data_IF_635404413166
#
_entry.id   IF_635404413166
#
_cell.length_a   1.000
_cell.length_b   1.000
_cell.length_c   1.000
_cell.angle_alpha   90.00
_cell.angle_beta   90.00
_cell.angle_gamma   90.00
#
_symmetry.space_group_name_H-M   'P 1'
#
loop_
_entity.id
_entity.type
_entity.pdbx_description
1 polymer ?
#
# COMPACT_ATOMS: atom_id res chain seq x y z
N UNK A 1 -0.03 -29.51 21.16
CA UNK A 1 0.13 -28.76 22.47
C UNK A 1 -0.02 -27.37 22.18
N UNK A 2 -0.58 -26.67 23.88
CA UNK A 2 -1.23 -25.57 23.09
C UNK A 2 -0.15 -23.81 22.73
N UNK A 3 -0.28 -23.00 21.48
CA UNK A 3 1.09 -22.00 21.92
C UNK A 3 0.51 -21.20 22.72
N UNK A 4 1.37 -20.13 22.47
CA UNK A 4 1.51 -19.30 23.79
C UNK A 4 0.23 -18.43 23.61
N UNK A 5 -0.65 -18.00 22.53
CA UNK A 5 -1.73 -17.36 22.62
C UNK A 5 -2.56 -18.52 23.00
N UNK A 6 -2.90 -19.50 22.41
CA UNK A 6 -4.16 -20.31 23.09
C UNK A 6 -4.09 -20.70 24.51
N UNK A 7 -2.45 -20.68 25.21
CA UNK A 7 -2.11 -20.97 26.93
C UNK A 7 -2.82 -19.21 27.42
N UNK A 8 -2.49 -18.30 26.93
CA UNK A 8 -3.18 -16.99 27.28
C UNK A 8 -4.72 -17.18 27.41
N UNK A 9 -5.27 -17.35 26.37
CA UNK A 9 -6.81 -17.24 26.01
C UNK A 9 -7.26 -18.04 27.26
N UNK A 10 -6.59 -19.44 26.84
CA UNK A 10 -7.23 -20.18 28.46
C UNK A 10 -7.30 -20.16 29.74
N UNK A 11 -6.06 -19.28 30.11
CA UNK A 11 -6.27 -18.46 31.14
C UNK A 11 -6.75 -17.28 31.83
N UNK A 12 -7.35 -16.44 30.60
CA UNK A 12 -7.78 -15.52 30.44
C UNK A 12 -9.50 -15.82 30.41
N UNK A 13 -10.07 -16.86 30.06
CA UNK A 13 -11.43 -17.50 30.10
C UNK A 13 -11.44 -18.29 31.67
N UNK A 14 -10.93 -19.26 31.78
CA UNK A 14 -10.92 -19.33 33.48
C UNK A 14 -11.09 -18.36 33.95
N UNK A 15 -10.42 -17.19 34.26
CA UNK A 15 -10.12 -16.55 35.22
C UNK A 15 -11.44 -15.38 35.19
N UNK A 16 -12.93 -15.67 34.72
CA UNK A 16 -13.87 -15.12 34.43
C UNK A 16 -13.45 -13.70 33.99
N UNK A 17 -12.74 -13.18 33.01
CA UNK A 17 -12.61 -11.39 33.11
C UNK A 17 -13.83 -11.36 32.29
N UNK A 18 -14.83 -11.08 32.97
CA UNK A 18 -16.50 -9.95 32.15
C UNK A 18 -15.42 -8.90 31.36
N UNK A 19 -15.80 -8.47 30.33
CA UNK A 19 -15.39 -7.60 29.61
C UNK A 19 -13.96 -6.94 29.54
N UNK A 20 -12.72 -7.98 30.74
CA UNK A 20 -11.64 -7.28 29.88
C UNK A 20 -10.86 -8.16 28.66
N UNK A 21 -9.49 -7.80 28.71
CA UNK A 21 -8.89 -8.26 27.55
C UNK A 21 -8.50 -9.66 27.39
N UNK A 22 -9.46 -10.52 26.39
CA UNK A 22 -9.51 -11.67 26.23
C UNK A 22 -8.49 -12.00 24.59
N UNK A 23 -7.15 -12.47 25.22
CA UNK A 23 -6.42 -12.27 23.60
C UNK A 23 -7.24 -13.09 22.35
N UNK A 24 -6.80 -12.60 21.76
CA UNK A 24 -7.49 -13.05 20.12
C UNK A 24 -6.51 -14.25 19.62
N UNK A 25 -6.85 -14.82 18.95
CA UNK A 25 -5.98 -16.09 18.38
C UNK A 25 -6.30 -16.32 17.10
N UNK A 26 -5.42 -16.57 15.83
CA UNK A 26 -5.14 -17.14 14.86
C UNK A 26 -5.37 -18.66 14.78
N UNK A 27 -5.89 -19.31 13.77
CA UNK A 27 -6.40 -20.47 13.68
C UNK A 27 -5.15 -21.53 14.14
N UNK A 28 -4.07 -20.90 13.69
CA UNK A 28 -2.22 -21.58 13.70
C UNK A 28 -2.31 -21.06 14.92
N UNK A 29 -2.62 -20.67 15.80
CA UNK A 29 -2.44 -20.32 17.55
C UNK A 29 -1.76 -18.72 17.21
N UNK A 30 -1.32 -18.33 16.91
CA UNK A 30 -0.34 -17.20 16.38
C UNK A 30 -2.01 -16.18 17.11
N UNK A 31 -0.91 -15.09 18.22
CA UNK A 31 -1.82 -13.95 18.24
C UNK A 31 -2.18 -13.39 16.87
N UNK A 32 -3.21 -12.73 16.74
CA UNK A 32 -3.75 -11.97 15.94
C UNK A 32 -3.29 -10.56 15.70
N UNK A 33 -3.32 -9.74 14.82
CA UNK A 33 -2.18 -8.66 15.02
C UNK A 33 -2.48 -7.53 15.87
N UNK A 34 -4.33 -7.42 15.99
CA UNK A 34 -4.69 -6.66 16.47
C UNK A 34 -5.91 -6.89 17.86
N UNK A 35 -5.20 -6.37 18.82
CA UNK A 35 -5.98 -6.86 20.00
C UNK A 35 -6.96 -6.17 20.86
N UNK A 36 -8.25 -6.32 21.28
CA UNK A 36 -8.98 -5.66 22.46
C UNK A 36 -9.82 -5.78 23.37
N UNK A 37 -9.53 -4.96 24.04
CA UNK A 37 -10.27 -5.04 25.26
C UNK A 37 -11.86 -4.42 25.59
N UNK A 38 -12.52 -5.50 25.74
CA UNK A 38 -14.30 -4.96 26.18
C UNK A 38 -14.63 -4.05 27.14
N UNK A 39 -14.44 -3.32 27.66
CA UNK A 39 -14.16 -2.67 28.89
C UNK A 39 -14.06 -1.44 28.57
N UNK A 40 -12.63 -1.00 27.45
CA UNK A 40 -12.26 0.31 27.56
C UNK A 40 -12.25 0.99 25.98
N UNK A 41 -12.98 -0.38 25.28
CA UNK A 41 -13.04 -0.37 24.05
C UNK A 41 -11.46 -0.04 23.24
N UNK A 42 -10.85 -0.20 23.99
CA UNK A 42 -9.42 -0.01 23.70
C UNK A 42 -8.76 -0.86 22.62
N UNK A 43 -8.66 -0.72 21.01
CA UNK A 43 -7.43 -2.06 20.82
C UNK A 43 -6.10 -1.67 20.25
N UNK A 44 -5.11 -2.37 20.44
CA UNK A 44 -3.49 -2.01 19.74
C UNK A 44 -3.16 -3.21 18.65
N UNK A 45 -2.41 -3.21 18.69
CA UNK A 45 -1.08 -3.78 18.13
C UNK A 45 -0.29 -4.95 18.88
N UNK A 46 -0.35 -6.42 18.69
CA UNK A 46 0.68 -7.41 19.20
C UNK A 46 1.55 -7.95 18.25
N UNK A 47 3.01 -8.03 18.78
CA UNK A 47 4.19 -8.77 18.54
C UNK A 47 4.24 -10.31 18.02
N UNK A 48 5.03 -11.04 18.15
CA UNK A 48 4.84 -12.55 17.44
C UNK A 48 4.34 -13.17 18.97
N UNK A 49 4.65 -12.20 20.14
CA UNK A 49 4.95 -13.03 21.56
C UNK A 49 3.44 -12.48 22.16
N UNK A 50 2.52 -11.70 21.28
CA UNK A 50 1.57 -11.12 22.12
C UNK A 50 1.58 -9.91 22.73
N UNK A 51 3.32 -9.46 22.83
CA UNK A 51 3.52 -7.90 23.62
C UNK A 51 2.58 -6.90 22.96
N UNK A 52 2.24 -5.91 23.43
CA UNK A 52 2.02 -4.74 23.18
C UNK A 52 2.84 -4.42 22.15
N UNK A 53 2.64 -3.41 21.06
CA UNK A 53 3.33 -2.20 20.56
C UNK A 53 2.99 -0.80 21.06
N UNK A 54 4.03 -0.38 21.70
CA UNK A 54 3.77 1.27 22.48
C UNK A 54 3.03 2.06 21.58
N UNK A 55 2.42 2.88 21.93
CA UNK A 55 1.87 3.86 21.01
C UNK A 55 0.60 3.46 20.05
N UNK A 56 0.31 2.29 19.71
CA UNK A 56 -0.73 1.57 18.82
C UNK A 56 -2.20 1.60 19.33
N UNK A 57 -2.54 1.69 21.04
CA UNK A 57 -3.57 1.58 21.40
C UNK A 57 -4.23 2.73 20.93
N UNK A 58 -5.55 2.83 20.60
CA UNK A 58 -6.71 3.44 20.31
C UNK A 58 -8.15 2.71 20.23
N UNK A 59 -8.69 3.74 20.25
CA UNK A 59 -10.61 3.21 20.31
C UNK A 59 -11.10 3.46 19.07
N UNK A 60 -10.32 3.61 17.86
CA UNK A 60 -10.52 3.91 16.24
C UNK A 60 -10.39 2.38 16.15
N UNK A 61 -10.21 2.63 14.48
CA UNK A 61 -10.24 1.22 13.68
C UNK A 61 -8.74 0.92 13.80
N UNK A 62 -7.94 0.16 13.80
CA UNK A 62 -6.49 -0.44 13.92
C UNK A 62 -6.29 -1.10 12.60
N UNK A 63 -5.23 -0.86 11.74
CA UNK A 63 -4.39 -1.82 11.05
C UNK A 63 -2.98 -1.76 11.44
N UNK A 64 -2.71 -3.22 11.52
CA UNK A 64 -1.74 -3.66 12.59
C UNK A 64 -0.75 -4.15 11.19
N UNK A 65 0.73 -4.21 11.59
CA UNK A 65 2.10 -4.59 10.74
C UNK A 65 1.95 -6.44 10.98
N UNK A 66 1.78 -7.34 9.82
CA UNK A 66 1.74 -8.47 9.79
C UNK A 66 3.20 -8.96 11.42
N UNK A 67 3.30 -9.72 11.72
CA UNK A 67 4.14 -10.22 12.83
C UNK A 67 5.48 -10.65 11.90
N UNK A 68 6.66 -9.63 12.23
CA UNK A 68 7.48 -10.15 11.06
C UNK A 68 8.08 -8.76 10.35
N UNK A 69 7.02 -7.82 9.95
CA UNK A 69 6.97 -6.80 9.04
C UNK A 69 7.65 -5.76 10.11
N UNK A 70 9.02 -4.97 8.94
CA UNK A 70 9.36 -3.64 9.22
C UNK A 70 8.24 -2.83 9.46
N UNK A 71 8.03 -1.67 9.73
CA UNK A 71 7.34 -0.77 9.72
C UNK A 71 7.51 0.32 8.27
N UNK A 72 6.79 0.55 7.35
CA UNK A 72 7.05 1.20 6.83
C UNK A 72 7.26 2.84 7.21
N UNK A 73 8.12 3.36 6.28
CA UNK A 73 8.57 4.79 6.80
C UNK A 73 6.74 5.57 7.21
N UNK A 74 5.52 5.01 6.30
CA UNK A 74 4.87 6.31 6.97
C UNK A 74 3.74 5.50 8.51
N UNK A 75 4.24 3.93 8.76
CA UNK A 75 3.19 3.54 9.27
C UNK A 75 4.64 3.62 10.89
N UNK A 76 5.86 3.93 10.87
CA UNK A 76 6.78 4.84 11.83
C UNK A 76 6.43 5.70 11.68
N UNK A 77 6.09 6.90 11.16
CA UNK A 77 5.76 8.15 11.37
C UNK A 77 4.41 8.28 12.42
N UNK A 78 3.55 7.60 12.38
CA UNK A 78 2.30 7.88 12.63
C UNK A 78 2.36 7.38 13.61
N UNK A 79 3.07 6.16 13.81
CA UNK A 79 3.45 5.56 15.43
C UNK A 79 3.86 6.78 16.23
N UNK A 80 4.97 7.66 15.95
CA UNK A 80 5.78 8.44 16.70
C UNK A 80 5.28 9.66 16.89
N UNK A 81 4.22 10.35 16.05
CA UNK A 81 3.76 11.00 16.13
C UNK A 81 2.03 11.22 16.96
N UNK A 82 1.64 9.88 17.23
CA UNK A 82 0.88 9.10 18.03
C UNK A 82 1.18 8.67 19.29
N UNK A 83 2.58 8.42 19.87
CA UNK A 83 2.87 8.23 21.05
C UNK A 83 3.27 8.86 21.84
N UNK A 84 3.06 10.26 21.21
CA UNK A 84 3.53 11.63 22.56
C UNK A 84 2.54 12.44 21.60
N UNK A 85 1.39 12.79 21.97
CA UNK A 85 0.46 13.47 21.08
C UNK A 85 0.73 14.98 21.43
N UNK A 86 1.61 15.69 21.19
CA UNK A 86 1.40 17.36 20.92
C UNK A 86 0.09 17.85 20.59
N UNK A 87 -0.56 18.34 21.68
CA UNK A 87 -1.67 19.24 20.82
C UNK A 87 -1.98 20.17 19.84
N UNK A 88 -2.36 20.18 18.64
CA UNK A 88 -1.98 20.69 17.20
C UNK A 88 -0.40 19.92 16.62
N UNK A 89 -0.36 18.56 16.46
CA UNK A 89 0.93 17.91 15.70
C UNK A 89 0.24 17.55 14.75
N UNK A 90 0.87 16.85 13.93
CA UNK A 90 0.87 16.19 12.48
C UNK A 90 0.98 14.67 12.82
N UNK A 91 -0.21 14.31 12.47
CA UNK A 91 0.18 12.54 11.98
C UNK A 91 -0.07 12.37 10.98
N UNK A 92 0.79 11.59 9.94
CA UNK A 92 0.92 11.47 8.35
C UNK A 92 -0.56 10.06 8.07
N UNK A 93 -0.90 10.31 7.38
CA UNK A 93 -2.19 9.37 6.80
C UNK A 93 -1.34 8.36 5.64
N UNK A 94 -1.54 6.96 6.44
CA UNK A 94 -1.16 5.65 5.71
C UNK A 94 -2.36 5.51 4.64
N UNK A 95 -1.79 4.47 3.92
CA UNK A 95 -2.66 3.69 3.38
C UNK A 95 -2.61 2.57 3.68
N UNK A 96 -3.73 1.36 3.26
CA UNK A 96 -3.81 -0.29 3.54
C UNK A 96 -2.58 -0.71 3.18
N UNK A 97 -1.68 -0.36 2.37
CA UNK A 97 -0.15 -1.08 2.23
C UNK A 97 0.71 -0.10 3.24
N UNK A 98 0.35 0.50 4.07
CA UNK A 98 1.44 1.40 4.43
C UNK A 98 1.95 2.56 3.61
N UNK A 99 2.11 2.24 2.49
CA UNK A 99 2.40 3.61 1.97
C UNK A 99 1.95 5.21 2.90
N UNK A 100 2.42 6.31 1.98
CA UNK A 100 1.61 7.51 2.36
C UNK A 100 0.21 7.72 1.44
N UNK A 101 -0.72 8.03 1.87
CA UNK A 101 -1.74 8.56 1.16
C UNK A 101 -1.26 10.06 0.23
N UNK A 102 -1.81 10.25 -1.43
CA UNK A 102 -1.08 11.16 -2.03
C UNK A 102 -1.53 12.86 -1.35
N UNK A 103 -2.11 12.63 -0.56
CA UNK A 103 -2.87 13.75 -0.09
C UNK A 103 -2.54 13.64 1.62
N UNK A 104 -2.02 14.40 2.24
CA UNK A 104 -2.02 14.88 3.30
C UNK A 104 -2.78 16.21 4.28
N UNK A 105 -3.18 16.01 5.73
CA UNK A 105 -3.96 17.16 5.97
C UNK A 105 -3.79 17.03 7.47
N UNK A 106 -3.79 18.49 7.75
CA UNK A 106 -3.74 18.85 9.32
C UNK A 106 -4.79 19.46 9.78
N UNK A 107 -5.66 18.38 10.34
CA UNK A 107 -7.15 18.85 10.58
C UNK A 107 -6.97 19.79 11.85
N UNK A 108 -6.05 20.10 12.47
CA UNK A 108 -5.94 21.43 13.74
C UNK A 108 -6.09 22.54 12.74
N UNK A 109 -4.97 22.80 11.76
CA UNK A 109 -4.78 23.91 10.70
C UNK A 109 -5.47 24.07 9.88
N UNK A 110 -6.19 23.06 9.44
CA UNK A 110 -7.10 23.49 8.31
C UNK A 110 -6.57 23.53 6.60
N UNK A 111 -5.41 23.14 6.76
CA UNK A 111 -4.79 22.91 5.06
C UNK A 111 -4.58 21.04 4.96
N UNK A 112 -4.33 21.56 3.34
CA UNK A 112 -3.71 19.82 2.96
C UNK A 112 -2.44 20.17 1.97
N UNK A 113 -1.86 18.81 1.48
CA UNK A 113 -0.63 18.87 0.76
C UNK A 113 -0.26 18.00 -0.23
N UNK A 114 -0.03 17.84 -1.00
CA UNK A 114 0.63 16.52 -1.48
C UNK A 114 1.65 16.02 -1.21
N UNK A 115 2.17 14.45 -1.11
CA UNK A 115 3.29 13.93 -1.05
C UNK A 115 3.84 13.22 -1.79
N UNK A 116 5.31 13.44 -1.83
CA UNK A 116 5.67 12.10 -2.54
C UNK A 116 5.75 10.59 -1.57
N UNK A 117 6.70 9.36 -2.87
CA UNK A 117 6.86 8.20 -2.09
C UNK A 117 7.28 8.18 -0.60
N UNK A 118 7.96 9.05 -0.12
CA UNK A 118 8.58 8.81 1.17
C UNK A 118 7.91 9.83 2.20
N UNK A 119 6.64 10.54 1.80
CA UNK A 119 6.01 11.49 2.48
C UNK A 119 6.56 13.14 2.68
N UNK A 120 7.85 12.85 1.89
CA UNK A 120 7.47 14.69 2.23
C UNK A 120 6.83 15.42 0.80
N UNK A 121 6.91 16.76 1.98
CA UNK A 121 5.84 17.81 0.60
C UNK A 121 5.93 17.98 -0.37
N UNK A 122 5.05 17.80 -1.24
CA UNK A 122 5.61 18.68 -3.47
C UNK A 122 5.68 19.92 -2.81
N UNK A 123 6.20 20.70 -3.17
CA UNK A 123 6.58 21.90 -3.21
C UNK A 123 5.01 22.68 -3.82
N UNK A 124 4.82 23.78 -3.32
CA UNK A 124 3.29 24.30 -3.76
C UNK A 124 2.34 23.60 -4.07
N UNK A 125 2.12 22.78 -3.32
CA UNK A 125 1.03 22.01 -3.01
C UNK A 125 0.03 22.52 -2.24
N UNK A 126 0.66 22.89 -0.92
CA UNK A 126 -0.43 23.21 0.43
C UNK A 126 -1.79 24.11 -0.06
N UNK A 127 -2.74 24.29 0.57
CA UNK A 127 -3.65 24.75 0.51
C UNK A 127 -4.98 24.42 1.63
N UNK A 128 -5.88 25.15 1.70
CA UNK A 128 -7.37 25.18 2.65
C UNK A 128 -8.63 24.56 1.80
N UNK A 129 -7.72 25.14 0.53
CA UNK A 129 -9.15 24.23 -0.93
C UNK A 129 -8.57 22.76 -1.05
N UNK A 130 -9.58 22.17 -1.56
CA UNK A 130 -8.93 20.54 -2.12
C UNK A 130 -7.72 20.39 -3.00
N UNK A 131 -7.16 19.96 -2.62
CA UNK A 131 -5.41 19.86 -3.29
C UNK A 131 -6.00 18.73 -4.92
N UNK A 132 -5.14 19.31 -5.69
CA UNK A 132 -5.04 18.08 -6.96
C UNK A 132 -3.57 17.96 -6.61
N UNK A 133 -3.14 16.57 -6.66
CA UNK A 133 -1.85 16.61 -6.81
C UNK A 133 -0.96 15.90 -8.04
N UNK A 134 -0.09 16.33 -8.46
CA UNK A 134 0.76 15.99 -9.94
C UNK A 134 0.47 14.41 -10.12
N UNK A 135 -0.05 14.26 -11.06
CA UNK A 135 -0.14 12.64 -11.13
C UNK A 135 1.42 12.43 -11.33
N UNK A 136 2.19 10.99 -10.84
CA UNK A 136 3.20 11.11 -11.54
C UNK A 136 3.50 11.09 -12.94
N UNK A 137 4.68 11.87 -13.51
CA UNK A 137 4.79 11.87 -14.71
C UNK A 137 5.54 10.72 -15.49
N UNK A 138 4.29 10.02 -15.62
CA UNK A 138 4.26 8.55 -16.26
C UNK A 138 4.05 8.90 -17.75
N UNK A 139 5.04 8.52 -18.00
CA UNK A 139 5.60 7.98 -19.48
C UNK A 139 4.08 8.03 -20.35
N UNK A 140 3.50 8.37 -21.89
CA UNK A 140 2.36 7.03 -22.23
C UNK A 140 2.16 5.72 -21.92
N UNK A 141 3.99 5.02 -22.62
CA UNK A 141 4.02 3.41 -21.72
C UNK A 141 3.56 3.06 -20.07
N UNK A 142 3.93 3.99 -19.63
CA UNK A 142 4.30 3.57 -17.66
C UNK A 142 2.72 3.67 -17.24
N UNK A 143 2.04 4.88 -18.21
CA UNK A 143 0.64 5.03 -17.82
C UNK A 143 -0.34 4.25 -17.61
N UNK A 144 -0.49 3.74 -19.45
CA UNK A 144 -0.97 2.53 -20.43
C UNK A 144 -0.70 1.09 -19.07
N UNK A 145 0.45 1.11 -19.21
CA UNK A 145 1.18 -0.10 -18.00
C UNK A 145 0.19 0.22 -16.76
N UNK A 146 0.10 0.85 -16.37
CA UNK A 146 -0.20 1.04 -14.82
C UNK A 146 -2.37 0.86 -14.89
N UNK A 147 -2.67 1.34 -16.04
CA UNK A 147 -3.83 1.04 -16.07
C UNK A 147 -4.54 -0.56 -16.39
N UNK A 148 -3.60 -1.16 -17.52
CA UNK A 148 -3.83 -2.23 -17.96
C UNK A 148 -3.34 -3.47 -16.66
N UNK A 149 -3.14 -2.78 -15.93
CA UNK A 149 -2.66 -3.79 -14.57
C UNK A 149 -3.70 -3.62 -13.39
N UNK A 150 -3.95 -2.18 -12.98
CA UNK A 150 -4.84 -2.02 -12.25
C UNK A 150 -6.86 -2.89 -12.57
N UNK A 151 -6.89 -2.88 -14.07
CA UNK A 151 -8.36 -3.06 -14.47
C UNK A 151 -8.19 -4.65 -14.93
N UNK A 152 -7.67 -5.65 -13.95
CA UNK A 152 -7.29 -6.69 -14.21
C UNK A 152 -8.07 -7.50 -14.65
N UNK A 153 -7.34 -6.88 -16.29
CA UNK A 153 -8.11 -8.15 -17.44
C UNK A 153 -8.88 -7.21 -18.29
N UNK A 154 -8.26 -6.40 -18.83
CA UNK A 154 -8.39 -6.12 -20.14
C UNK A 154 -9.98 -5.30 -21.01
N UNK A 155 -9.71 -3.74 -21.42
CA UNK A 155 -10.72 -3.45 -22.33
C UNK A 155 -9.63 -2.31 -22.89
N UNK A 156 -9.52 -2.55 -24.15
CA UNK A 156 -10.14 -2.79 -25.44
C UNK A 156 -9.29 -3.47 -26.06
N UNK A 157 -7.66 -3.55 -25.92
CA UNK A 157 -6.45 -4.50 -26.53
C UNK A 157 -5.95 -4.98 -25.44
N UNK A 158 -6.24 -6.04 -25.00
CA UNK A 158 -5.78 -7.09 -23.95
C UNK A 158 -4.74 -7.60 -23.55
N UNK A 159 -3.55 -6.46 -24.03
CA UNK A 159 -2.22 -6.98 -23.27
C UNK A 159 -1.64 -5.46 -22.00
N UNK A 160 -0.73 -6.09 -21.26
CA UNK A 160 -0.16 -5.08 -20.52
C UNK A 160 1.40 -4.56 -21.65
N UNK A 161 1.76 -3.40 -22.04
CA UNK A 161 2.63 -3.07 -22.87
C UNK A 161 4.06 -3.16 -21.45
N UNK A 162 5.13 -3.43 -22.11
CA UNK A 162 6.48 -3.79 -21.48
C UNK A 162 6.80 -2.41 -22.14
N UNK A 163 7.60 -1.78 -20.81
CA UNK A 163 8.64 -0.29 -20.89
C UNK A 163 10.20 -0.28 -20.53
N UNK A 164 10.74 0.64 -20.97
CA UNK A 164 12.40 0.67 -21.22
C UNK A 164 11.97 1.73 -19.58
N UNK A 165 13.37 1.44 -19.34
CA UNK A 165 13.37 2.33 -17.39
C UNK A 165 13.62 3.75 -18.06
N UNK A 166 13.59 4.01 -19.14
CA UNK A 166 13.54 5.75 -19.29
C UNK A 166 11.97 6.00 -19.36
N UNK A 167 11.08 4.88 -19.77
CA UNK A 167 9.69 5.17 -19.92
C UNK A 167 9.00 5.14 -21.54
N UNK A 168 9.97 4.95 -22.24
CA UNK A 168 9.59 4.62 -23.91
C UNK A 168 9.03 3.19 -23.71
N UNK A 169 8.18 2.58 -24.72
CA UNK A 169 7.97 1.66 -25.29
C UNK A 169 8.82 0.59 -25.35
N UNK A 170 9.36 -0.76 -25.15
CA UNK A 170 9.81 -1.32 -25.61
C UNK A 170 9.81 -1.54 -27.03
N UNK A 171 10.60 -2.17 -28.28
CA UNK A 171 10.19 -2.09 -29.33
C UNK A 171 9.28 -3.35 -30.18
N UNK A 172 9.71 -4.16 -28.98
CA UNK A 172 8.68 -5.57 -28.72
C UNK A 172 7.66 -5.19 -27.96
N UNK A 173 6.47 -5.62 -28.39
CA UNK A 173 5.42 -6.05 -27.48
C UNK A 173 4.55 -7.53 -27.47
N UNK A 174 4.63 -8.00 -26.56
CA UNK A 174 3.63 -9.00 -26.55
C UNK A 174 3.00 -9.52 -25.75
N UNK A 175 1.80 -9.97 -26.31
CA UNK A 175 0.47 -10.71 -25.69
C UNK A 175 0.78 -12.02 -24.70
N UNK A 176 0.64 -11.96 -23.29
CA UNK A 176 0.93 -12.92 -22.55
C UNK A 176 -0.15 -14.31 -22.95
N UNK A 177 -1.70 -13.68 -22.96
CA UNK A 177 -2.64 -14.30 -23.38
C UNK A 177 -2.29 -15.29 -24.51
N UNK A 178 -2.63 -14.50 -25.90
CA UNK A 178 -2.04 -15.13 -27.20
C UNK A 178 -0.91 -15.75 -27.72
N UNK A 179 -0.23 -15.13 -27.15
CA UNK A 179 1.47 -15.54 -27.49
C UNK A 179 1.71 -15.08 -28.97
N UNK A 180 1.09 -13.80 -29.35
CA UNK A 180 1.58 -12.79 -30.30
C UNK A 180 2.58 -11.81 -29.76
N UNK A 181 3.35 -11.54 -30.56
CA UNK A 181 4.53 -10.38 -30.44
C UNK A 181 4.52 -9.47 -31.50
N UNK A 182 4.44 -8.79 -31.46
CA UNK A 182 4.89 -7.58 -32.68
C UNK A 182 5.48 -6.10 -32.59
N UNK A 183 6.08 -5.72 -33.37
CA UNK A 183 7.17 -4.11 -33.08
C UNK A 183 6.18 -3.46 -33.10
N UNK A 184 6.06 -1.98 -32.04
CA UNK A 184 5.44 -0.66 -32.05
C UNK A 184 6.66 0.67 -32.47
N UNK A 185 5.76 1.67 -32.54
CA UNK A 185 6.53 2.84 -32.58
C UNK A 185 6.60 3.53 -31.40
N UNK A 186 7.24 4.52 -31.65
CA UNK A 186 7.27 5.71 -30.15
C UNK A 186 6.23 5.88 -29.27
N UNK A 187 4.79 5.95 -30.31
CA UNK A 187 4.06 5.93 -29.23
C UNK A 187 2.82 4.99 -28.82
N UNK A 188 3.60 3.46 -29.12
CA UNK A 188 3.49 2.36 -28.67
C UNK A 188 2.02 1.99 -29.70
N UNK A 189 1.77 2.18 -31.00
CA UNK A 189 1.01 2.08 -31.74
C UNK A 189 1.67 0.56 -32.47
N UNK A 190 1.20 -0.57 -32.66
CA UNK A 190 1.94 -1.59 -33.46
C UNK A 190 1.78 -0.98 -35.02
N UNK A 191 3.04 -1.85 -35.22
CA UNK A 191 3.54 -1.74 -36.99
C UNK A 191 2.87 -2.53 -37.65
N UNK A 192 1.94 -2.32 -38.71
CA UNK A 192 1.31 -2.87 -39.34
C UNK A 192 2.39 -4.41 -40.06
N UNK A 193 1.51 -5.74 -39.93
CA UNK A 193 2.69 -7.19 -40.45
C UNK A 193 3.66 -7.09 -39.68
N UNK A 194 3.77 -6.42 -38.65
CA UNK A 194 5.02 -7.29 -37.31
C UNK A 194 4.11 -7.92 -36.77
N UNK A 195 3.21 -8.49 -36.64
CA UNK A 195 2.51 -9.66 -35.71
C UNK A 195 2.71 -11.67 -35.76
N UNK A 196 3.51 -12.02 -35.31
CA UNK A 196 4.22 -12.97 -35.20
C UNK A 196 4.21 -13.97 -34.11
N UNK A 197 4.09 -14.98 -33.68
CA UNK A 197 3.83 -16.23 -32.68
C UNK A 197 5.73 -16.83 -32.44
N UNK A 198 6.75 -16.18 -33.39
CA UNK A 198 7.77 -16.54 -33.44
C UNK A 198 8.95 -15.55 -32.86
N UNK A 199 10.14 -15.88 -32.54
CA UNK A 199 11.00 -14.50 -32.59
C UNK A 199 11.02 -13.49 -33.58
N UNK A 200 10.79 -12.32 -32.73
CA UNK A 200 10.77 -11.20 -33.89
C UNK A 200 12.01 -9.92 -33.18
N UNK A 201 13.03 -9.12 -34.21
CA UNK A 201 13.83 -8.25 -34.01
C UNK A 201 13.07 -6.99 -34.47
N UNK A 202 12.63 -6.13 -33.42
CA UNK A 202 12.52 -4.57 -34.45
C UNK A 202 13.70 -3.84 -34.16
N UNK A 203 13.46 -2.45 -34.87
CA UNK A 203 14.74 -1.76 -35.03
C UNK A 203 14.52 -0.97 -33.76
N UNK A 204 15.57 -0.42 -33.19
CA UNK A 204 15.37 0.90 -32.78
C UNK A 204 15.13 2.20 -33.02
N UNK A 205 14.31 3.00 -32.31
CA UNK A 205 13.68 4.10 -32.86
C UNK A 205 15.05 5.09 -33.08
N UNK A 206 15.15 5.88 -33.85
CA UNK A 206 16.74 6.61 -34.56
C UNK A 206 17.83 6.11 -35.00
N UNK A 207 18.32 4.88 -35.46
CA UNK A 207 18.89 4.63 -36.14
C UNK A 207 18.82 4.17 -38.11
#
# INVERSE_FOLDING_TARGET
TLTACQKAYKFAVEKNVIGGYIPRCKADGRYEEVQCEGRTHSCWCVDNQGREIIGTRTQGTLVCPHPGGVLTPCQRRYQEATSSPVPGSFAPRCRADGSFEEVQCHKSQGYCWCVDQFGNEIPRTRSIKPVRCPSPILSPCQRRRLLGTALGRGNVEGYIPHCKSDGRYEEVQCHTGTKYCWCVDEKGVEVWGTRTRTFIRCAAFGE
#
